data_IF_162047028462
#
_entry.id   IF_162047028462
#
_cell.length_a   1.000
_cell.length_b   1.000
_cell.length_c   1.000
_cell.angle_alpha   90.00
_cell.angle_beta   90.00
_cell.angle_gamma   90.00
#
_symmetry.space_group_name_H-M   'P 1'
#
loop_
_entity.id
_entity.type
_entity.pdbx_description
1 polymer ?
#
# COMPACT_ATOMS: atom_id res chain seq x y z
N UNK A 1 13.86 -19.70 -13.40
CA UNK A 1 12.80 -18.66 -14.22
C UNK A 1 14.36 -18.24 -15.02
N UNK A 2 13.87 -17.78 -15.97
CA UNK A 2 15.13 -17.10 -17.44
C UNK A 2 15.64 -16.06 -17.21
N UNK A 3 16.40 -15.74 -17.66
CA UNK A 3 16.74 -13.85 -18.01
C UNK A 3 15.96 -12.98 -18.28
N UNK A 4 14.97 -11.92 -17.23
CA UNK A 4 14.48 -11.37 -17.71
C UNK A 4 13.36 -10.86 -16.81
N UNK A 5 13.02 -11.28 -15.69
CA UNK A 5 12.19 -11.01 -14.42
C UNK A 5 12.62 -10.29 -13.15
N UNK A 6 12.86 -8.90 -13.82
CA UNK A 6 13.01 -7.66 -12.65
C UNK A 6 11.95 -7.34 -12.51
N UNK A 7 11.11 -8.16 -11.74
CA UNK A 7 10.05 -7.00 -11.39
C UNK A 7 10.01 -5.57 -10.30
N UNK A 8 9.83 -4.79 -10.87
CA UNK A 8 10.48 -3.21 -10.16
C UNK A 8 9.69 -3.35 -8.77
N UNK A 9 10.02 -2.42 -8.06
CA UNK A 9 9.26 -1.69 -6.62
C UNK A 9 7.33 -0.90 -7.32
N UNK A 10 7.31 -0.78 -8.45
CA UNK A 10 6.36 -0.16 -8.95
C UNK A 10 5.32 -1.10 -9.04
N UNK A 11 5.49 -1.84 -10.09
CA UNK A 11 5.01 -3.57 -9.83
C UNK A 11 5.04 -4.15 -9.52
N UNK A 12 5.34 -4.30 -8.17
CA UNK A 12 5.30 -4.92 -6.95
C UNK A 12 3.94 -3.95 -6.25
N UNK A 13 4.35 -2.80 -6.14
CA UNK A 13 3.28 -2.07 -5.67
C UNK A 13 1.63 -2.15 -6.20
N UNK A 14 1.66 -1.54 -7.55
CA UNK A 14 0.83 -2.20 -8.51
C UNK A 14 -0.04 -3.40 -8.79
N UNK A 15 0.66 -4.39 -8.34
CA UNK A 15 0.30 -5.66 -8.26
C UNK A 15 -0.45 -6.15 -7.38
N UNK A 16 0.55 -5.72 -5.67
CA UNK A 16 -0.52 -5.94 -4.32
C UNK A 16 -1.86 -4.66 -4.60
N UNK A 17 -1.90 -3.55 -5.00
CA UNK A 17 -3.10 -2.98 -5.10
C UNK A 17 -4.00 -3.66 -5.78
N UNK A 18 -3.72 -4.36 -6.96
CA UNK A 18 -4.94 -4.75 -7.61
C UNK A 18 -5.42 -6.01 -6.90
N UNK A 19 -4.77 -7.05 -6.61
CA UNK A 19 -4.87 -7.85 -5.67
C UNK A 19 -5.83 -7.41 -3.97
N UNK A 20 -5.67 -6.59 -3.69
CA UNK A 20 -6.42 -5.74 -2.84
C UNK A 20 -7.32 -5.22 -3.03
N UNK A 21 -7.65 -4.67 -4.51
CA UNK A 21 -9.24 -4.06 -5.17
C UNK A 21 -9.89 -6.09 -5.53
N UNK A 22 -8.99 -6.34 -5.86
CA UNK A 22 -9.78 -7.49 -6.21
C UNK A 22 -10.56 -8.13 -5.09
N UNK A 23 -9.95 -8.36 -4.01
CA UNK A 23 -10.89 -9.08 -2.77
C UNK A 23 -11.84 -8.03 -2.26
N UNK A 24 -11.74 -6.92 -1.92
CA UNK A 24 -12.77 -5.78 -2.18
C UNK A 24 -14.34 -6.00 -2.89
N UNK A 25 -13.88 -6.05 -4.32
CA UNK A 25 -14.68 -6.39 -5.25
C UNK A 25 -15.51 -7.77 -4.69
N UNK A 26 -14.74 -9.29 -4.65
CA UNK A 26 -15.40 -10.33 -4.53
C UNK A 26 -15.71 -10.65 -3.17
N UNK A 27 -15.87 -9.44 -2.50
CA UNK A 27 -16.07 -9.05 -0.87
C UNK A 27 -15.55 -10.20 0.40
N UNK A 28 -13.87 -10.29 -0.41
CA UNK A 28 -13.11 -11.11 0.96
C UNK A 28 -12.68 -10.12 1.69
N UNK A 29 -12.55 -9.21 1.59
CA UNK A 29 -11.90 -8.12 2.32
C UNK A 29 -13.60 -7.28 2.57
N UNK A 30 -13.57 -6.39 3.57
CA UNK A 30 -14.87 -5.31 3.66
C UNK A 30 -14.97 -4.38 2.84
N UNK A 31 -15.85 -3.45 2.86
CA UNK A 31 -15.65 -2.67 1.99
C UNK A 31 -16.82 -1.57 2.69
N UNK A 32 -15.90 0.28 2.79
CA UNK A 32 -16.33 0.88 3.66
C UNK A 32 -17.49 1.27 2.94
N UNK A 33 -19.11 1.41 3.45
CA UNK A 33 -19.74 2.13 2.97
C UNK A 33 -19.75 3.35 2.90
N UNK A 34 -18.86 4.41 3.37
CA UNK A 34 -18.91 6.02 3.24
C UNK A 34 -17.72 6.18 1.57
N UNK A 35 -16.89 5.59 1.26
CA UNK A 35 -15.74 5.64 0.50
C UNK A 35 -15.38 4.92 -0.73
N UNK A 36 -15.65 3.11 -0.17
CA UNK A 36 -15.53 2.21 -1.27
C UNK A 36 -14.34 1.42 -1.11
N UNK A 37 -13.12 2.11 0.15
CA UNK A 37 -12.11 1.63 0.56
C UNK A 37 -11.96 0.20 1.08
N UNK A 38 -10.72 -0.77 0.96
CA UNK A 38 -11.10 -2.08 2.16
C UNK A 38 -11.07 -1.69 3.66
N UNK A 39 -12.23 -2.07 4.26
CA UNK A 39 -12.16 -1.94 5.45
C UNK A 39 -11.95 -3.09 6.27
N UNK A 40 -10.58 -3.22 6.65
CA UNK A 40 -9.86 -4.12 7.84
C UNK A 40 -10.32 -3.73 8.98
N UNK A 41 -10.75 -5.26 9.76
CA UNK A 41 -10.88 -5.16 11.41
C UNK A 41 -9.67 -4.80 11.84
N UNK A 42 -8.94 -4.74 11.73
CA UNK A 42 -7.71 -4.36 12.48
C UNK A 42 -6.31 -4.46 11.54
N UNK A 43 -5.77 -3.18 11.92
CA UNK A 43 -4.09 -2.90 11.01
C UNK A 43 -3.96 -2.35 11.72
N UNK A 44 -1.83 -3.30 12.05
CA UNK A 44 -1.41 -3.66 13.29
C UNK A 44 -0.13 -2.72 12.79
N UNK A 45 0.26 -1.85 13.59
CA UNK A 45 1.02 -0.62 13.06
C UNK A 45 2.42 -0.43 14.17
N UNK A 46 3.97 -0.16 13.48
CA UNK A 46 4.65 0.38 14.16
C UNK A 46 5.40 1.54 13.62
N UNK A 47 5.89 2.41 15.21
CA UNK A 47 6.01 3.71 14.73
C UNK A 47 7.84 3.90 14.71
N UNK A 48 8.49 4.07 13.99
CA UNK A 48 9.87 4.85 13.95
C UNK A 48 10.34 5.75 15.20
N UNK A 49 11.47 6.03 15.59
CA UNK A 49 11.58 7.66 16.26
C UNK A 49 11.78 8.45 16.09
N UNK A 50 11.87 8.57 14.66
CA UNK A 50 11.64 9.70 13.38
C UNK A 50 10.20 9.79 13.67
N UNK A 51 8.96 9.24 14.32
CA UNK A 51 7.75 9.02 13.95
C UNK A 51 7.25 8.34 12.56
N UNK A 52 7.94 7.77 11.63
CA UNK A 52 7.39 6.95 10.50
C UNK A 52 6.24 6.25 11.32
N UNK A 53 5.15 5.21 10.53
CA UNK A 53 4.74 4.51 10.30
C UNK A 53 4.64 3.36 8.95
N UNK A 54 5.02 2.17 9.70
CA UNK A 54 5.32 1.66 7.91
C UNK A 54 6.09 2.06 7.27
N UNK A 55 5.82 2.49 6.14
CA UNK A 55 7.31 2.40 5.27
C UNK A 55 6.82 4.43 5.14
N UNK A 56 5.99 5.22 5.90
CA UNK A 56 5.36 6.34 5.69
C UNK A 56 6.14 7.00 6.29
N UNK A 57 7.21 7.88 5.23
CA UNK A 57 8.47 8.75 6.22
C UNK A 57 7.49 10.24 6.41
N UNK A 58 8.05 11.05 7.49
CA UNK A 58 7.82 12.21 7.72
C UNK A 58 8.00 13.27 6.39
N UNK A 59 7.43 14.10 6.37
CA UNK A 59 7.63 14.98 4.90
C UNK A 59 7.98 14.54 3.58
N UNK A 60 8.19 13.04 3.53
CA UNK A 60 8.12 12.04 2.03
C UNK A 60 7.37 12.46 1.04
N UNK A 61 7.20 12.05 -0.20
CA UNK A 61 6.18 12.78 -0.93
C UNK A 61 5.04 11.34 -1.05
N UNK A 62 5.46 10.48 -0.80
CA UNK A 62 4.59 9.37 -0.35
C UNK A 62 3.33 9.95 1.16
N UNK A 63 3.84 10.74 1.49
CA UNK A 63 2.63 11.28 2.39
C UNK A 63 1.71 12.16 2.02
N UNK A 64 1.88 12.36 0.37
CA UNK A 64 0.66 13.95 -0.08
C UNK A 64 0.62 12.49 -1.09
N UNK A 65 0.48 11.47 -0.98
CA UNK A 65 -0.71 10.55 -2.11
C UNK A 65 -2.00 10.18 -1.16
N UNK A 66 -3.24 9.94 -1.66
CA UNK A 66 -4.57 9.86 -1.35
C UNK A 66 -5.24 9.50 -2.15
N UNK A 67 -5.07 9.55 -3.51
CA UNK A 67 -5.68 8.12 -4.45
C UNK A 67 -5.36 7.09 -4.31
N UNK A 68 -4.38 6.96 -4.37
CA UNK A 68 -3.61 5.01 -4.87
C UNK A 68 -4.15 4.61 -3.04
N UNK A 69 -4.10 3.44 -3.35
CA UNK A 69 -4.28 2.68 -1.98
C UNK A 69 -2.93 2.02 -1.44
N UNK A 70 -2.24 1.63 -2.43
CA UNK A 70 -0.63 1.12 -2.09
C UNK A 70 0.26 1.82 -2.82
N UNK A 71 1.75 2.28 -2.32
CA UNK A 71 2.94 2.96 -3.15
C UNK A 71 3.80 2.31 -2.69
N UNK A 72 5.07 2.89 -3.35
CA UNK A 72 6.77 2.21 -3.42
C UNK A 72 6.78 3.31 -2.85
N UNK A 73 8.56 2.96 -2.71
CA UNK A 73 9.13 4.05 -2.03
C UNK A 73 10.70 3.03 -2.23
N UNK A 74 11.84 3.95 -2.80
CA UNK A 74 13.16 3.37 -3.20
C UNK A 74 14.15 4.09 -2.64
N UNK A 75 13.64 5.32 -1.98
CA UNK A 75 14.18 6.10 -1.41
C UNK A 75 14.16 6.70 0.44
N UNK A 76 14.42 5.24 0.82
CA UNK A 76 14.10 5.66 2.55
C UNK A 76 15.03 6.57 3.23
N UNK A 77 14.75 7.31 4.14
CA UNK A 77 15.47 8.05 4.80
C UNK A 77 16.21 7.46 5.65
#
# INVERSE_FOLDING_TARGET
CGPGNSATVEDAATDYEFVIKHLVKIRTVGVSDSTDYPKFDLVLLSTGSDGHVDSLFPNHEAMELKDDWVTYITDSP
#
